data_IF_180558174638
#
_entry.id   IF_180558174638
#
_cell.length_a   1.000
_cell.length_b   1.000
_cell.length_c   1.000
_cell.angle_alpha   90.00
_cell.angle_beta   90.00
_cell.angle_gamma   90.00
#
_symmetry.space_group_name_H-M   'P 1'
#
loop_
_entity.id
_entity.type
_entity.pdbx_description
1 polymer ?
#
# COMPACT_ATOMS: atom_id res chain seq x y z
N UNK A 1 -15.94 13.35 -5.88
CA UNK A 1 -14.57 12.67 -6.09
C UNK A 1 -14.41 11.53 -6.12
N UNK A 2 -13.54 11.19 -6.57
CA UNK A 2 -13.04 9.77 -6.77
C UNK A 2 -12.08 9.62 -5.99
N UNK A 3 -11.81 8.28 -6.16
CA UNK A 3 -10.83 7.52 -4.75
C UNK A 3 -9.38 8.28 -5.26
N UNK A 4 -9.03 8.77 -6.57
CA UNK A 4 -7.45 8.83 -6.44
C UNK A 4 -7.45 10.25 -6.15
N UNK A 5 -8.34 11.11 -6.59
CA UNK A 5 -9.04 12.36 -6.05
C UNK A 5 -9.05 12.60 -4.43
N UNK A 6 -9.62 11.69 -3.58
CA UNK A 6 -9.77 11.80 -2.39
C UNK A 6 -8.36 11.48 -1.75
N UNK A 7 -7.66 10.69 -2.49
CA UNK A 7 -5.78 10.25 -2.16
C UNK A 7 -4.92 11.24 -2.05
N UNK A 8 -5.05 12.14 -3.33
CA UNK A 8 -4.25 12.79 -3.38
C UNK A 8 -4.32 14.00 -2.21
N UNK A 9 -5.69 14.36 -2.23
CA UNK A 9 -6.12 15.56 -0.91
C UNK A 9 -5.80 15.07 0.04
N UNK A 10 -5.73 13.72 0.71
CA UNK A 10 -4.95 13.39 1.90
C UNK A 10 -3.59 13.53 2.05
N UNK A 11 -2.94 12.95 0.80
CA UNK A 11 -1.43 13.01 0.71
C UNK A 11 -1.02 14.36 0.54
N UNK A 12 -1.48 15.18 -0.18
CA UNK A 12 -1.23 16.82 -0.03
C UNK A 12 -1.17 17.13 1.78
N UNK A 13 -1.92 16.82 2.34
CA UNK A 13 -2.01 17.29 4.17
C UNK A 13 -0.75 16.69 5.07
N UNK A 14 -0.26 15.29 4.56
CA UNK A 14 0.72 14.74 5.02
C UNK A 14 2.26 15.33 4.48
N UNK A 15 2.32 15.63 3.08
CA UNK A 15 3.68 16.14 2.48
C UNK A 15 4.15 17.36 3.06
N UNK A 16 5.37 17.54 3.36
CA UNK A 16 6.25 18.44 3.34
C UNK A 16 5.85 19.51 2.54
N UNK A 17 6.23 20.84 2.92
CA UNK A 17 6.25 21.95 1.96
C UNK A 17 7.65 21.21 0.71
N UNK A 18 7.26 21.58 -0.58
CA UNK A 18 8.08 21.16 -1.76
C UNK A 18 7.92 19.77 -1.87
N UNK A 19 7.59 18.83 -1.58
CA UNK A 19 7.47 17.45 -1.38
C UNK A 19 6.30 17.06 -3.14
N UNK A 20 6.61 16.44 -3.85
CA UNK A 20 5.67 15.83 -4.66
C UNK A 20 5.77 14.72 -4.92
N UNK A 21 4.02 14.44 -5.74
CA UNK A 21 4.53 12.98 -5.74
C UNK A 21 4.63 12.21 -7.22
N UNK A 22 5.31 11.65 -6.85
CA UNK A 22 6.85 11.29 -7.95
C UNK A 22 5.66 9.82 -8.71
N UNK A 23 4.96 9.33 -8.10
CA UNK A 23 4.48 7.93 -9.01
C UNK A 23 3.00 7.55 -8.33
N UNK A 24 2.51 6.90 -8.79
CA UNK A 24 1.07 6.45 -8.13
C UNK A 24 0.00 5.11 -8.76
N UNK A 25 -0.31 4.70 -8.27
CA UNK A 25 -0.59 3.06 -8.55
C UNK A 25 -2.21 3.10 -7.71
N UNK A 26 -2.99 2.33 -8.22
CA UNK A 26 -4.02 1.36 -7.19
C UNK A 26 -3.63 0.10 -7.34
N UNK A 27 -3.86 -0.52 -5.32
CA UNK A 27 -3.37 -1.62 -5.16
C UNK A 27 -4.66 -2.03 -4.10
N UNK A 28 -4.39 -3.29 -4.01
CA UNK A 28 -5.17 -3.36 -2.45
C UNK A 28 -4.30 -3.94 -1.27
N UNK A 29 -4.45 -3.27 0.03
CA UNK A 29 -3.99 -3.20 0.85
C UNK A 29 -4.28 -3.89 2.07
N UNK A 30 -3.45 -4.56 2.54
CA UNK A 30 -3.77 -5.85 4.29
C UNK A 30 -2.28 -5.48 4.74
N UNK A 31 -2.79 -5.11 6.29
CA UNK A 31 -2.34 -4.75 7.62
C UNK A 31 -1.91 -6.22 8.19
N UNK A 32 -0.82 -7.20 8.90
CA UNK A 32 -0.06 -7.98 9.05
C UNK A 32 -0.31 -7.51 10.70
N UNK A 33 -0.72 -6.43 10.88
CA UNK A 33 -0.86 -6.46 12.43
C UNK A 33 -1.56 -5.82 12.84
N UNK A 34 -3.61 -6.11 12.38
CA UNK A 34 -4.22 -5.71 13.21
C UNK A 34 -5.46 -4.93 12.50
N UNK A 35 -5.50 -4.96 10.70
CA UNK A 35 -6.56 -4.83 10.32
C UNK A 35 -7.78 -5.94 10.77
N UNK A 36 -7.62 -6.75 11.34
CA UNK A 36 -8.77 -8.11 11.10
C UNK A 36 -9.54 -7.58 12.57
N UNK A 37 -8.97 -6.81 13.51
CA UNK A 37 -9.47 -6.36 14.15
C UNK A 37 -10.31 -5.10 13.98
N UNK A 38 -10.30 -4.45 12.78
CA UNK A 38 -11.39 -3.28 12.76
C UNK A 38 -12.59 -3.71 12.85
N UNK A 39 -13.54 -2.66 12.50
CA UNK A 39 -14.95 -3.60 13.35
C UNK A 39 -15.45 -3.55 11.55
N UNK A 40 -16.18 -4.80 11.61
CA UNK A 40 -17.02 -5.32 10.42
C UNK A 40 -16.07 -6.18 9.82
N UNK A 41 -14.99 -6.48 10.21
CA UNK A 41 -14.13 -8.05 10.12
C UNK A 41 -14.36 -9.26 10.57
N UNK A 42 -15.38 -9.96 9.55
CA UNK A 42 -15.89 -11.40 10.52
C UNK A 42 -14.19 -12.39 10.17
N UNK A 43 -14.67 -13.10 11.65
CA UNK A 43 -13.95 -14.19 11.87
C UNK A 43 -12.15 -13.81 11.91
N UNK A 44 -11.82 -12.35 12.05
CA UNK A 44 -10.61 -11.78 12.06
C UNK A 44 -9.50 -12.38 10.86
N UNK A 45 -10.40 -12.28 9.82
CA UNK A 45 -9.70 -12.29 8.66
C UNK A 45 -9.60 -11.10 8.04
N UNK A 46 -8.60 -10.57 7.54
CA UNK A 46 -8.30 -9.18 7.31
C UNK A 46 -8.72 -9.40 5.58
N UNK A 47 -9.87 -8.00 5.58
CA UNK A 47 -10.14 -7.81 4.14
C UNK A 47 -9.14 -6.68 3.25
N UNK A 48 -8.91 -7.02 2.17
CA UNK A 48 -8.09 -6.54 1.31
C UNK A 48 -8.88 -5.01 0.78
N UNK A 49 -8.48 -4.11 1.45
CA UNK A 49 -8.38 -2.81 0.95
C UNK A 49 -7.99 -1.96 -0.21
N UNK A 50 -8.80 -1.99 -1.10
CA UNK A 50 -8.69 -1.31 -2.37
C UNK A 50 -8.32 0.98 -2.12
N UNK A 51 -6.76 1.08 -2.44
CA UNK A 51 -6.79 2.23 -2.64
C UNK A 51 -5.99 2.59 -3.55
N UNK A 52 -5.23 3.90 -3.18
CA UNK A 52 -4.19 4.34 -3.87
C UNK A 52 -2.54 4.40 -3.24
N UNK A 53 -1.71 3.90 -3.75
CA UNK A 53 -0.59 3.77 -3.27
C UNK A 53 0.19 5.14 -3.99
N UNK A 54 1.07 5.97 -3.35
CA UNK A 54 2.08 6.50 -3.91
C UNK A 54 3.41 6.79 -3.43
N UNK A 55 4.63 7.43 -3.89
CA UNK A 55 5.57 7.88 -3.28
C UNK A 55 6.27 9.46 -4.26
N UNK A 56 6.25 10.02 -2.85
CA UNK A 56 7.38 10.56 -2.98
C UNK A 56 8.80 10.71 -3.36
N UNK A 57 9.46 11.91 -3.09
CA UNK A 57 10.93 12.16 -2.99
C UNK A 57 11.40 11.58 -1.75
N UNK A 58 10.60 11.43 -0.50
CA UNK A 58 10.44 11.49 0.62
C UNK A 58 10.18 10.36 1.65
N UNK A 59 8.69 9.83 0.95
CA UNK A 59 7.99 8.79 1.59
C UNK A 59 6.95 8.05 0.98
N UNK A 60 6.46 6.80 1.28
CA UNK A 60 5.58 6.13 0.88
C UNK A 60 4.24 6.60 1.18
N UNK A 61 3.16 6.90 0.61
CA UNK A 61 1.85 6.82 1.09
C UNK A 61 0.86 6.17 0.31
N UNK A 62 -0.06 5.32 1.50
CA UNK A 62 -1.18 4.93 0.62
C UNK A 62 -2.54 5.48 1.13
N UNK A 63 -3.66 5.63 0.78
CA UNK A 63 -4.72 6.11 1.27
C UNK A 63 -5.81 4.91 0.37
N UNK A 64 -6.89 4.34 1.11
CA UNK A 64 -7.73 3.51 0.65
C UNK A 64 -9.08 3.55 2.13
N UNK A 65 -10.52 3.26 1.40
CA UNK A 65 -11.52 3.51 2.57
C UNK A 65 -11.93 2.32 2.91
N UNK A 66 -12.24 1.69 4.01
CA UNK A 66 -12.67 0.81 4.90
C UNK A 66 -14.49 1.37 5.00
N UNK A 67 -15.33 0.21 4.11
CA UNK A 67 -16.90 0.78 4.00
C UNK A 67 -17.15 2.18 3.28
N UNK A 68 -15.93 2.39 2.58
CA UNK A 68 -16.50 4.07 1.92
C UNK A 68 -16.87 5.15 3.00
N UNK A 69 -16.17 4.87 4.35
CA UNK A 69 -16.61 5.80 5.53
C UNK A 69 -15.52 5.64 5.96
N UNK A 70 -14.56 4.85 6.39
CA UNK A 70 -13.32 4.73 7.11
C UNK A 70 -12.10 5.13 6.69
N UNK A 71 -11.28 6.16 6.55
CA UNK A 71 -10.28 6.40 5.47
C UNK A 71 -9.17 5.45 6.45
N UNK A 72 -8.11 5.12 5.77
CA UNK A 72 -6.86 4.16 5.85
C UNK A 72 -6.07 5.04 5.35
N UNK A 73 -5.09 5.59 5.75
CA UNK A 73 -3.75 6.57 5.34
C UNK A 73 -2.52 5.72 6.49
N UNK A 74 -1.46 5.48 5.46
CA UNK A 74 -0.17 5.51 5.47
C UNK A 74 -0.09 6.15 5.29
N UNK A 75 1.57 6.92 6.05
CA UNK A 75 2.74 7.52 5.48
C UNK A 75 3.73 7.34 6.59
N UNK A 76 5.24 6.47 5.35
CA UNK A 76 6.16 6.02 5.69
C UNK A 76 7.41 6.62 5.28
N UNK A 77 8.16 7.33 6.09
CA UNK A 77 9.14 8.08 5.52
C UNK A 77 10.15 6.94 4.69
N UNK A 78 11.10 7.30 4.19
CA UNK A 78 11.93 5.83 3.47
C UNK A 78 13.06 5.89 4.40
N UNK A 79 13.10 6.50 5.45
CA UNK A 79 14.28 6.43 6.24
C UNK A 79 13.68 5.27 7.25
N UNK A 80 12.36 5.18 7.23
CA UNK A 80 11.99 3.99 8.29
C UNK A 80 11.62 3.13 7.93
N UNK A 81 11.80 2.63 6.40
CA UNK A 81 11.59 1.61 5.62
C UNK A 81 13.23 0.32 5.73
N UNK A 82 12.86 -0.46 6.38
CA UNK A 82 13.50 -1.98 6.53
C UNK A 82 13.77 -2.65 5.21
N UNK A 83 12.96 -2.88 4.73
CA UNK A 83 13.11 -3.70 3.53
C UNK A 83 11.85 -3.83 2.77
N UNK A 84 11.77 -4.03 1.81
CA UNK A 84 10.54 -4.49 0.92
C UNK A 84 10.99 -5.59 -0.04
N UNK A 85 10.19 -6.86 0.88
CA UNK A 85 10.21 -8.51 0.23
C UNK A 85 8.96 -9.02 -0.61
N UNK A 86 9.22 -9.77 -1.56
CA UNK A 86 8.04 -10.41 -2.51
C UNK A 86 7.29 -11.44 -1.48
N UNK A 87 6.10 -11.60 -1.25
CA UNK A 87 5.58 -12.61 -0.74
C UNK A 87 4.37 -13.04 -1.28
N UNK A 88 3.94 -14.35 -0.82
CA UNK A 88 2.36 -14.42 -1.50
C UNK A 88 1.31 -14.63 -0.35
N UNK A 89 0.39 -14.18 -0.94
CA UNK A 89 -0.76 -14.13 -0.12
C UNK A 89 -1.42 -15.50 -0.68
N UNK A 90 -2.61 -16.28 0.42
CA UNK A 90 -3.49 -16.86 0.30
C UNK A 90 -5.19 -16.09 0.11
N UNK A 91 -5.69 -16.21 -0.84
CA UNK A 91 -6.86 -15.91 -0.99
C UNK A 91 -8.09 -16.80 -0.98
N UNK A 92 -7.64 -17.34 -1.49
CA UNK A 92 -8.52 -18.74 -1.44
C UNK A 92 -7.93 -19.81 -1.69
N UNK A 93 -8.63 -21.28 -1.03
CA UNK A 93 -8.36 -22.29 -0.85
C UNK A 93 -6.86 -23.01 -1.57
N UNK A 94 -7.28 -22.95 -2.75
CA UNK A 94 -5.97 -22.85 -3.98
C UNK A 94 -5.35 -21.67 -4.79
N UNK A 95 -5.90 -20.69 -3.99
CA UNK A 95 -5.09 -20.04 -4.96
C UNK A 95 -4.34 -18.74 -3.80
N UNK A 96 -2.79 -18.38 -4.57
CA UNK A 96 -2.32 -17.67 -3.83
C UNK A 96 -2.15 -16.58 -4.98
N UNK A 97 -1.31 -15.29 -4.34
CA UNK A 97 -1.36 -14.13 -5.47
C UNK A 97 0.33 -13.74 -4.52
N UNK A 98 1.19 -13.43 -5.41
CA UNK A 98 2.06 -12.44 -5.13
C UNK A 98 1.69 -11.17 -4.64
N UNK A 99 2.69 -10.99 -3.62
CA UNK A 99 2.38 -9.68 -2.99
C UNK A 99 4.07 -8.86 -2.59
N UNK A 100 3.76 -7.45 -2.47
CA UNK A 100 4.97 -6.78 -1.90
C UNK A 100 4.24 -6.37 -0.28
N UNK A 101 5.55 -6.79 0.62
CA UNK A 101 5.93 -6.67 2.04
C UNK A 101 6.72 -5.65 2.21
N UNK A 102 6.18 -4.22 2.58
CA UNK A 102 6.85 -3.13 3.12
C UNK A 102 7.09 -3.40 4.52
N UNK A 103 8.55 -3.61 5.20
CA UNK A 103 8.29 -3.73 6.74
C UNK A 103 9.35 -2.43 6.87
N UNK A 104 8.72 -1.71 8.16
CA UNK A 104 9.07 -0.49 8.82
C UNK A 104 8.80 -1.39 10.30
N UNK A 105 8.21 -0.48 11.33
CA UNK A 105 8.00 -0.96 12.64
C UNK A 105 6.78 -1.56 12.43
N UNK A 106 5.72 -2.13 10.89
CA UNK A 106 4.98 -3.01 11.42
C UNK A 106 5.61 -3.55 9.85
N UNK A 107 4.35 -4.41 9.33
CA UNK A 107 4.38 -4.94 8.04
C UNK A 107 3.14 -4.53 7.14
N UNK A 108 3.36 -3.98 6.35
CA UNK A 108 2.08 -3.59 5.27
C UNK A 108 2.17 -4.29 3.66
N UNK A 109 0.98 -5.39 3.76
CA UNK A 109 1.62 -6.18 2.46
C UNK A 109 0.30 -5.36 1.24
N UNK A 110 1.11 -5.60 0.13
CA UNK A 110 0.30 -4.75 -1.13
C UNK A 110 0.10 -5.89 -1.92
N UNK A 111 -1.32 -5.99 -2.77
CA UNK A 111 -1.17 -7.07 -3.84
C UNK A 111 -2.23 -6.73 -4.24
N UNK A 112 -2.44 -7.29 -5.99
CA UNK A 112 -3.01 -6.86 -6.95
C UNK A 112 -3.98 -7.97 -7.20
N UNK A 113 -4.19 -9.05 -6.21
CA UNK A 113 -5.14 -10.00 -6.27
C UNK A 113 -5.25 -11.16 -7.21
N UNK A 114 -4.38 -11.16 -7.85
CA UNK A 114 -3.82 -12.18 -8.58
C UNK A 114 -3.99 -11.44 -10.19
N UNK A 115 -4.20 -10.30 -10.44
CA UNK A 115 -4.13 -9.99 -11.57
C UNK A 115 -2.23 -9.30 -11.83
N UNK A 116 -2.50 -10.06 -13.05
CA UNK A 116 -1.00 -9.95 -13.55
C UNK A 116 -0.48 -8.30 -13.97
N UNK A 117 -1.33 -8.55 -15.23
CA UNK A 117 -0.56 -7.31 -15.62
C UNK A 117 -0.49 -5.81 -14.87
N UNK A 118 -1.47 -5.79 -13.43
CA UNK A 118 -1.47 -4.91 -12.45
C UNK A 118 -0.21 -4.96 -11.55
N UNK A 119 -0.15 -6.54 -11.52
CA UNK A 119 1.07 -7.15 -10.42
C UNK A 119 2.53 -6.48 -10.92
N UNK A 120 3.21 -6.53 -12.61
CA UNK A 120 3.61 -6.15 -13.34
C UNK A 120 4.21 -4.71 -13.00
N UNK A 121 2.63 -3.90 -12.85
CA UNK A 121 2.78 -2.44 -12.54
C UNK A 121 3.28 -2.27 -11.04
N UNK A 122 2.79 -2.90 -10.86
CA UNK A 122 3.06 -2.74 -8.96
C UNK A 122 4.71 -3.08 -8.45
N UNK A 123 5.18 -4.09 -9.40
CA UNK A 123 6.51 -4.76 -9.41
C UNK A 123 7.54 -3.64 -9.76
N UNK A 124 6.78 -2.86 -11.27
CA UNK A 124 8.11 -1.91 -11.69
C UNK A 124 7.84 -0.41 -10.34
N UNK A 125 6.76 0.00 -9.90
CA UNK A 125 6.62 0.99 -8.88
C UNK A 125 7.53 0.67 -7.55
N UNK A 126 7.67 -0.75 -7.23
CA UNK A 126 8.53 -0.73 -6.21
C UNK A 126 9.76 -1.02 -6.45
N UNK A 127 10.00 -1.55 -7.54
CA UNK A 127 11.66 -1.03 -8.10
C UNK A 127 12.47 -0.06 -8.30
N UNK A 128 11.64 0.90 -8.70
CA UNK A 128 11.60 2.62 -8.90
C UNK A 128 12.20 2.72 -7.52
N UNK A 129 11.15 2.65 -6.57
CA UNK A 129 11.16 3.28 -5.11
C UNK A 129 12.62 2.59 -4.97
N UNK A 130 13.10 1.23 -5.01
CA UNK A 130 14.02 0.63 -4.07
C UNK A 130 15.41 1.05 -5.06
N UNK A 131 15.23 1.65 -6.09
CA UNK A 131 16.14 1.82 -7.00
C UNK A 131 17.02 3.39 -7.01
N UNK A 132 15.76 4.53 -6.38
CA UNK A 132 15.77 5.61 -6.48
C UNK A 132 16.11 6.12 -5.04
N UNK A 133 15.55 5.59 -3.71
CA UNK A 133 15.51 5.92 -2.78
C UNK A 133 15.98 5.20 -1.33
N UNK A 134 16.11 3.35 -2.05
CA UNK A 134 16.51 2.32 -0.77
C UNK A 134 17.70 1.93 -1.00
N UNK A 135 18.36 1.60 -2.35
CA UNK A 135 19.37 1.06 -2.48
C UNK A 135 21.25 2.07 -2.72
N UNK A 136 20.87 2.33 -1.16
CA UNK A 136 22.22 3.06 -1.17
C UNK A 136 23.18 2.94 -0.51
#
# INVERSE_FOLDING_TARGET
>A
MSLKERAIKEFQGKMDSGEEIRGSIFTYYESESGLSGLVGVPNGNPMPIKGVLAYTDKSLLFYGEVFTKLPIVLHIPFYKIKEIKTGKQIFAIFKSSPTFVVIHDEREVFSTRGNKEEFIKLESFFENINEMFLAK
#
